data_IF_781746275821
#
_entry.id   IF_781746275821
#
_cell.length_a   1.000
_cell.length_b   1.000
_cell.length_c   1.000
_cell.angle_alpha   90.00
_cell.angle_beta   90.00
_cell.angle_gamma   90.00
#
_symmetry.space_group_name_H-M   'P 1'
#
loop_
_entity.id
_entity.type
_entity.pdbx_description
1 polymer ?
#
# COMPACT_ATOMS: atom_id res chain seq x y z
N UNK A 1 -16.56 11.20 28.08
CA UNK A 1 -16.81 12.12 26.46
C UNK A 1 -15.31 11.25 25.57
N UNK A 2 -15.25 10.44 25.26
CA UNK A 2 -14.46 9.70 24.29
C UNK A 2 -14.64 10.59 23.07
N UNK A 3 -13.86 11.54 22.92
CA UNK A 3 -14.12 12.05 21.00
C UNK A 3 -13.37 11.42 20.25
N UNK A 4 -13.55 10.07 19.98
CA UNK A 4 -12.74 9.19 19.30
C UNK A 4 -12.56 9.53 17.89
N UNK A 5 -11.04 10.01 18.08
CA UNK A 5 -10.31 10.20 16.78
C UNK A 5 -10.07 8.91 16.27
N UNK A 6 -10.30 8.26 15.06
CA UNK A 6 -10.15 7.30 14.46
C UNK A 6 -8.42 7.56 13.77
N UNK A 7 -7.36 7.38 14.40
CA UNK A 7 -6.57 7.57 13.30
C UNK A 7 -6.15 6.06 12.66
N UNK A 8 -5.81 6.43 11.70
CA UNK A 8 -5.11 5.87 10.43
C UNK A 8 -3.84 6.24 10.72
N UNK A 9 -3.13 4.79 10.66
CA UNK A 9 -1.80 4.82 10.51
C UNK A 9 -1.38 3.86 9.66
N UNK A 10 -0.96 4.36 8.62
CA UNK A 10 -0.32 4.11 7.69
C UNK A 10 1.13 3.54 7.34
N UNK A 11 1.59 1.97 7.16
CA UNK A 11 3.20 1.75 7.70
C UNK A 11 3.93 0.92 6.29
N UNK A 12 4.83 0.87 5.87
CA UNK A 12 4.94 0.49 4.84
C UNK A 12 5.62 -1.01 5.69
N UNK A 13 5.03 -1.79 5.04
CA UNK A 13 5.38 -3.04 5.49
C UNK A 13 6.54 -4.38 4.79
N UNK A 14 6.48 -3.79 3.58
CA UNK A 14 7.51 -4.16 2.68
C UNK A 14 7.93 -3.76 1.54
N UNK A 15 8.61 -4.02 0.38
CA UNK A 15 8.99 -3.79 -0.73
C UNK A 15 9.59 -5.35 -1.56
N UNK A 16 8.33 -5.47 -2.08
CA UNK A 16 8.68 -6.93 -3.41
C UNK A 16 8.97 -6.94 -4.67
N UNK A 17 9.30 -7.22 -5.37
CA UNK A 17 9.18 -7.32 -6.98
C UNK A 17 8.29 -8.06 -7.08
N UNK A 18 7.68 -7.36 -8.48
CA UNK A 18 6.23 -7.60 -8.77
C UNK A 18 6.58 -8.54 -10.54
N UNK A 19 6.17 -9.35 -10.58
CA UNK A 19 5.83 -9.94 -12.30
C UNK A 19 5.26 -8.65 -12.95
N UNK A 20 5.72 -8.29 -14.13
CA UNK A 20 5.05 -7.55 -14.92
C UNK A 20 5.98 -6.58 -15.41
N UNK A 21 5.86 -5.58 -16.61
CA UNK A 21 6.58 -4.62 -16.98
C UNK A 21 5.51 -2.98 -17.00
N UNK A 22 6.12 -1.80 -16.57
CA UNK A 22 5.55 -0.92 -16.56
C UNK A 22 4.84 -0.72 -18.05
N UNK A 23 3.50 -0.31 -18.09
CA UNK A 23 3.12 -0.18 -19.93
C UNK A 23 3.05 1.04 -20.22
N UNK A 24 4.33 2.15 -19.76
CA UNK A 24 4.31 3.74 -20.08
C UNK A 24 6.05 3.61 -20.49
N UNK A 25 7.12 2.68 -19.91
CA UNK A 25 8.53 3.16 -20.11
C UNK A 25 8.78 1.32 -19.96
N UNK A 26 8.01 0.13 -20.01
CA UNK A 26 8.65 -1.07 -20.19
C UNK A 26 9.76 -1.48 -19.12
N UNK A 27 9.72 -0.39 -17.85
CA UNK A 27 10.44 -0.77 -16.72
C UNK A 27 9.75 -2.00 -15.77
N UNK A 28 10.87 -2.61 -14.81
CA UNK A 28 10.35 -2.99 -13.74
C UNK A 28 9.16 -2.78 -12.85
N UNK A 29 8.30 -3.96 -12.74
CA UNK A 29 7.78 -3.32 -11.59
C UNK A 29 7.85 -3.96 -10.13
N UNK A 30 7.86 -3.08 -9.04
CA UNK A 30 7.81 -3.62 -7.49
C UNK A 30 6.20 -3.62 -6.77
N UNK A 31 6.13 -4.41 -6.21
CA UNK A 31 5.02 -4.13 -5.37
C UNK A 31 5.39 -3.81 -4.11
N UNK A 32 4.36 -2.76 -3.57
CA UNK A 32 4.85 -2.35 -2.00
C UNK A 32 4.05 -2.75 -1.17
N UNK A 33 4.22 -3.32 -0.06
CA UNK A 33 2.73 -3.74 1.09
C UNK A 33 2.75 -3.03 1.87
N UNK A 34 1.76 -2.22 1.68
CA UNK A 34 1.58 -1.13 3.16
C UNK A 34 0.49 -1.44 3.70
N UNK A 35 0.68 -2.05 5.04
CA UNK A 35 -0.21 -2.53 6.52
C UNK A 35 -0.78 -0.75 7.21
N UNK A 36 -1.89 -0.67 6.83
CA UNK A 36 -2.92 0.26 7.71
C UNK A 36 -3.43 -0.46 9.08
N UNK A 37 -2.62 0.33 9.84
CA UNK A 37 -3.59 -0.03 11.57
C UNK A 37 -4.52 0.77 11.83
N UNK A 38 -5.43 0.68 12.34
CA UNK A 38 -6.72 1.21 12.69
C UNK A 38 -6.42 1.09 14.01
N UNK A 39 -6.53 2.55 14.74
CA UNK A 39 -6.60 2.67 16.68
C UNK A 39 -7.47 3.06 16.85
N UNK A 40 -8.26 2.75 17.46
CA UNK A 40 -9.43 3.80 18.63
C UNK A 40 -9.10 3.49 19.95
N UNK A 41 -8.95 4.58 20.74
CA UNK A 41 -9.03 4.66 21.92
C UNK A 41 -7.80 4.00 22.70
N UNK A 42 -6.85 3.69 21.88
CA UNK A 42 -5.30 3.03 22.11
C UNK A 42 -5.45 1.33 21.77
N UNK A 43 -6.67 0.92 21.33
CA UNK A 43 -7.11 -0.57 21.00
C UNK A 43 -6.67 -0.81 19.47
N UNK A 44 -5.95 -1.31 19.09
CA UNK A 44 -5.55 -2.09 17.63
C UNK A 44 -6.89 -2.73 17.29
N UNK A 45 -7.81 -2.02 16.18
CA UNK A 45 -8.78 -2.90 16.06
C UNK A 45 -9.11 -3.40 14.90
N UNK A 46 -8.24 -3.15 13.68
CA UNK A 46 -8.09 -3.83 12.57
C UNK A 46 -6.70 -3.45 11.44
N UNK A 47 -5.81 -4.53 11.34
CA UNK A 47 -5.05 -4.16 10.42
C UNK A 47 -5.29 -4.84 8.88
N UNK A 48 -5.25 -3.74 8.36
CA UNK A 48 -5.73 -3.91 6.74
C UNK A 48 -4.86 -3.81 6.02
N UNK A 49 -4.11 -5.02 4.98
CA UNK A 49 -2.97 -4.21 4.47
C UNK A 49 -3.09 -4.28 2.70
N UNK A 50 -2.71 -3.59 2.21
CA UNK A 50 -2.86 -2.78 0.81
C UNK A 50 -1.90 -3.01 0.03
N UNK A 51 -1.61 -3.71 -0.92
CA UNK A 51 -0.92 -3.73 -2.10
C UNK A 51 -0.91 -2.89 -3.39
N UNK A 52 0.42 -1.94 -2.99
CA UNK A 52 0.68 -0.87 -4.15
C UNK A 52 1.57 -1.12 -5.16
N UNK A 53 1.59 -0.97 -6.35
CA UNK A 53 2.38 -1.08 -7.55
C UNK A 53 3.10 0.10 -7.95
N UNK A 54 4.04 -0.03 -7.72
CA UNK A 54 5.47 0.80 -8.70
C UNK A 54 6.36 0.51 -9.71
N UNK A 55 6.33 1.82 -10.95
CA UNK A 55 7.81 1.33 -11.45
C UNK A 55 8.79 1.78 -10.66
N UNK A 56 9.98 0.78 -10.84
CA UNK A 56 11.69 1.12 -10.44
C UNK A 56 11.82 2.16 -10.97
N UNK A 57 11.32 2.37 -12.65
CA UNK A 57 12.37 3.26 -13.15
C UNK A 57 11.89 4.91 -13.38
N UNK A 58 10.52 4.87 -13.24
CA UNK A 58 9.11 6.11 -13.46
C UNK A 58 8.73 5.97 -12.41
N UNK A 59 9.30 5.86 -11.39
CA UNK A 59 8.56 5.85 -10.15
C UNK A 59 6.52 5.78 -9.84
N UNK A 60 6.35 5.67 -11.30
CA UNK A 60 5.04 5.72 -11.43
C UNK A 60 4.23 4.32 -10.72
N UNK A 61 3.20 4.86 -9.82
CA UNK A 61 1.88 4.64 -9.23
C UNK A 61 1.38 3.46 -10.62
N UNK A 62 1.31 2.06 -10.59
CA UNK A 62 0.32 1.07 -11.06
C UNK A 62 -0.87 0.78 -10.60
N UNK A 63 -1.28 0.18 -11.01
CA UNK A 63 -3.02 -0.07 -10.66
C UNK A 63 -3.40 -1.52 -11.62
N UNK A 64 -3.63 -2.31 -10.93
CA UNK A 64 -3.85 -3.21 -11.70
C UNK A 64 -5.83 -3.45 -11.39
N UNK A 65 -6.20 -3.61 -12.95
CA UNK A 65 -7.46 -3.61 -13.19
C UNK A 65 -7.89 -5.26 -13.69
N UNK A 66 -8.76 -5.99 -12.85
CA UNK A 66 -8.81 -7.06 -13.14
C UNK A 66 -9.89 -7.37 -14.02
N UNK A 67 -9.38 -7.68 -15.24
CA UNK A 67 -10.44 -7.81 -16.66
C UNK A 67 -11.61 -8.78 -16.46
#
# INVERSE_FOLDING_TARGET
MCFLGCDEEETEVGRQPAPGLCPYCGGKVQAVDVGSQWRFCFLPICFRFKRKYFCTLCSRRLVLYDS
#
